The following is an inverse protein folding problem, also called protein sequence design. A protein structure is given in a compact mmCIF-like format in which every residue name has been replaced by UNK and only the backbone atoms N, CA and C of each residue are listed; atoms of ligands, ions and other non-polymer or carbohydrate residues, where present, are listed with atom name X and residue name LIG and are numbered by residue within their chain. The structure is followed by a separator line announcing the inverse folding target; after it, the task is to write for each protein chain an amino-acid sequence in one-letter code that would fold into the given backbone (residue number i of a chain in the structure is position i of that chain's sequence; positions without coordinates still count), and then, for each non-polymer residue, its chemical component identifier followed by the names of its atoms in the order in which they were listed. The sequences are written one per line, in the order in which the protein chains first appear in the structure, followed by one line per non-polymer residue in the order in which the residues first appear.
data_IF_217809360744
#
_entry.id   IF_217809360744
#
_cell.length_a   1.000
_cell.length_b   1.000
_cell.length_c   1.000
_cell.angle_alpha   90.00
_cell.angle_beta   90.00
_cell.angle_gamma   90.00
#
_symmetry.space_group_name_H-M   'P 1'
#
loop_
_entity.id
_entity.type
_entity.pdbx_description
1 polymer ?
#
# COMPACT_ATOMS: atom_id res chain seq x y z
N UNK A 1 -15.22 15.46 -5.93
CA UNK A 1 -15.99 13.88 -5.29
C UNK A 1 -16.31 12.95 -6.71
N UNK A 2 -15.56 12.20 -6.07
CA UNK A 2 -15.49 10.53 -7.16
C UNK A 2 -17.21 10.23 -7.20
N UNK A 3 -17.51 9.99 -8.07
CA UNK A 3 -18.57 8.97 -8.33
C UNK A 3 -18.57 7.72 -7.75
N UNK A 4 -20.19 6.71 -7.08
CA UNK A 4 -19.74 5.72 -6.52
C UNK A 4 -19.54 4.64 -7.26
N UNK A 5 -19.47 5.21 -8.76
CA UNK A 5 -19.28 4.29 -9.74
C UNK A 5 -17.56 3.58 -10.16
N UNK A 6 -17.42 4.62 -9.76
CA UNK A 6 -15.76 5.01 -9.87
C UNK A 6 -14.72 4.84 -8.41
N UNK A 7 -15.47 4.42 -7.61
CA UNK A 7 -14.75 4.57 -5.94
C UNK A 7 -15.15 2.63 -6.49
N UNK A 8 -16.66 2.21 -6.43
CA UNK A 8 -16.61 0.46 -6.71
C UNK A 8 -15.68 -0.39 -7.17
N UNK A 9 -15.16 0.64 -8.77
CA UNK A 9 -14.24 0.01 -9.54
C UNK A 9 -12.92 0.51 -9.15
N UNK A 10 -12.66 1.16 -8.37
CA UNK A 10 -11.15 1.33 -7.76
C UNK A 10 -10.66 0.21 -6.76
N UNK A 11 -12.16 0.01 -5.79
CA UNK A 11 -11.99 -0.73 -4.58
C UNK A 11 -11.50 -2.85 -5.05
N UNK A 12 -12.81 -2.37 -6.62
CA UNK A 12 -12.50 -3.88 -7.10
C UNK A 12 -10.92 -4.19 -7.51
N UNK A 13 -10.15 -2.92 -7.81
CA UNK A 13 -8.57 -3.21 -8.44
C UNK A 13 -7.88 -3.34 -7.54
N UNK A 14 -8.24 -2.35 -6.17
CA UNK A 14 -7.17 -2.42 -5.21
C UNK A 14 -7.01 -3.75 -3.89
N UNK A 15 -8.33 -4.29 -3.84
CA UNK A 15 -8.52 -5.30 -2.89
C UNK A 15 -7.55 -6.55 -3.56
N UNK A 16 -7.79 -6.95 -4.84
CA UNK A 16 -6.76 -7.89 -5.55
C UNK A 16 -5.72 -8.04 -5.55
N UNK A 17 -5.52 -6.65 -5.61
CA UNK A 17 -4.03 -6.54 -5.59
C UNK A 17 -3.10 -6.63 -4.40
N UNK A 18 -3.85 -5.65 -3.41
CA UNK A 18 -3.41 -5.83 -1.53
C UNK A 18 -3.38 -7.50 -1.04
N UNK A 19 -4.18 -8.19 -1.68
CA UNK A 19 -4.38 -9.38 -1.41
C UNK A 19 -3.42 -10.38 -2.09
N UNK A 20 -2.90 -9.84 -3.62
CA UNK A 20 -1.47 -10.56 -4.47
C UNK A 20 -0.34 -9.80 -3.44
N UNK A 21 -0.26 -9.14 -2.91
CA UNK A 21 0.65 -8.18 -2.04
C UNK A 21 1.05 -9.07 -0.97
N UNK A 22 0.24 -9.51 -0.12
CA UNK A 22 0.29 -10.01 1.35
C UNK A 22 0.29 -11.22 0.71
N UNK A 23 -0.09 -12.14 -0.09
CA UNK A 23 0.18 -13.47 -0.52
C UNK A 23 1.56 -13.47 -0.92
N UNK A 24 1.78 -12.31 -1.89
CA UNK A 24 3.55 -12.46 -2.48
C UNK A 24 4.58 -12.51 -0.95
N UNK A 25 4.27 -11.41 -0.01
CA UNK A 25 4.73 -11.21 1.04
C UNK A 25 4.68 -12.50 1.82
N UNK A 26 4.22 -13.31 2.25
CA UNK A 26 3.99 -14.69 2.83
C UNK A 26 4.72 -15.44 2.37
N UNK A 27 4.39 -15.61 0.26
CA UNK A 27 5.55 -16.62 0.27
C UNK A 27 7.41 -16.60 0.57
N UNK A 28 7.58 -15.16 0.14
CA UNK A 28 8.60 -14.68 0.35
C UNK A 28 9.21 -14.62 1.63
N UNK A 29 8.54 -14.40 3.18
CA UNK A 29 8.59 -14.52 4.28
C UNK A 29 9.17 -16.22 4.79
N UNK A 30 8.08 -17.15 4.43
CA UNK A 30 8.11 -18.41 4.22
C UNK A 30 9.97 -18.79 3.74
N UNK A 31 10.28 -18.06 2.74
CA UNK A 31 11.36 -18.40 1.82
C UNK A 31 12.29 -18.48 2.74
N UNK A 32 12.29 -16.87 3.06
CA UNK A 32 13.41 -16.28 4.34
C UNK A 32 13.40 -17.05 5.46
N UNK A 33 12.98 -17.52 6.00
CA UNK A 33 12.47 -17.91 7.65
C UNK A 33 12.50 -19.54 7.12
N UNK A 34 12.86 -19.90 5.80
CA UNK A 34 13.27 -21.70 5.89
C UNK A 34 12.03 -22.44 6.22
N UNK A 35 10.66 -21.99 5.79
CA UNK A 35 9.71 -22.77 5.95
C UNK A 35 8.83 -22.95 4.38
N UNK A 36 9.56 -22.70 3.22
CA UNK A 36 9.27 -23.03 1.84
C UNK A 36 10.22 -22.50 0.59
N UNK A 37 9.42 -22.86 -0.24
CA UNK A 37 11.09 -23.19 -1.40
C UNK A 37 11.04 -21.49 -2.72
N UNK A 38 10.08 -20.82 -2.46
CA UNK A 38 9.42 -19.56 -3.41
C UNK A 38 10.83 -18.95 -3.53
N UNK A 39 11.48 -18.88 -4.73
CA UNK A 39 13.03 -17.79 -4.56
C UNK A 39 14.08 -18.56 -4.43
N UNK A 40 14.42 -20.08 -3.65
CA UNK A 40 15.27 -20.76 -2.83
C UNK A 40 16.40 -20.56 -3.42
N UNK A 41 16.52 -20.43 -5.23
CA UNK A 41 17.99 -20.15 -5.98
C UNK A 41 18.32 -19.07 -5.66
N UNK A 42 17.53 -18.24 -5.26
CA UNK A 42 18.06 -16.66 -5.67
C UNK A 42 18.38 -16.11 -3.79
N UNK A 43 19.56 -15.22 -3.91
CA UNK A 43 21.06 -14.86 -2.70
C UNK A 43 19.92 -14.59 -1.82
N UNK A 44 20.31 -14.78 -0.64
CA UNK A 44 19.47 -14.50 0.38
C UNK A 44 19.15 -13.15 0.72
N UNK A 45 20.11 -12.13 0.70
CA UNK A 45 20.55 -10.76 0.31
C UNK A 45 19.24 -9.95 -0.23
N UNK A 46 18.48 -10.77 -1.49
CA UNK A 46 17.83 -9.96 -2.47
C UNK A 46 16.40 -10.64 -2.01
N UNK A 47 16.19 -11.25 -1.37
CA UNK A 47 14.85 -12.20 -0.70
C UNK A 47 14.43 -11.53 0.71
N UNK A 48 15.38 -10.90 1.41
CA UNK A 48 15.40 -9.95 2.76
C UNK A 48 14.75 -8.73 1.73
N UNK A 49 15.58 -8.15 0.65
CA UNK A 49 15.47 -7.26 0.40
C UNK A 49 14.27 -6.82 -0.36
N UNK A 50 13.86 -7.88 -0.91
CA UNK A 50 12.25 -7.89 -1.19
C UNK A 50 11.06 -8.20 -0.38
N UNK A 51 11.41 -8.99 0.75
CA UNK A 51 10.68 -8.89 2.25
C UNK A 51 10.63 -7.78 3.00
N UNK A 52 11.75 -6.96 2.74
CA UNK A 52 11.47 -5.46 3.06
C UNK A 52 10.80 -4.47 2.22
N UNK A 53 10.71 -4.66 0.95
CA UNK A 53 10.24 -3.81 0.09
C UNK A 53 8.48 -4.09 -0.01
N UNK A 54 7.98 -5.76 0.37
CA UNK A 54 6.60 -6.02 0.04
C UNK A 54 6.30 -5.64 1.49
N UNK A 55 6.76 -5.54 2.74
CA UNK A 55 6.32 -4.73 4.33
C UNK A 55 5.94 -3.59 4.13
N UNK A 56 6.94 -2.55 3.35
CA UNK A 56 6.78 -1.13 2.92
C UNK A 56 5.40 -0.97 2.41
N UNK A 57 5.42 -1.87 1.28
CA UNK A 57 4.17 -1.61 0.55
C UNK A 57 2.80 -2.09 0.85
N UNK A 58 2.95 -2.83 1.77
CA UNK A 58 1.33 -2.75 2.50
C UNK A 58 1.27 -1.92 3.58
N UNK A 59 2.45 -1.62 4.38
CA UNK A 59 2.35 -0.57 5.27
C UNK A 59 1.91 0.47 4.98
N UNK A 60 2.29 1.31 3.88
CA UNK A 60 1.85 2.40 3.58
C UNK A 60 0.46 3.04 3.33
N UNK A 61 0.22 2.10 2.51
CA UNK A 61 -1.92 1.96 2.41
C UNK A 61 -2.76 2.02 3.71
N UNK A 62 -1.87 1.11 4.31
CA UNK A 62 -2.40 0.98 5.83
C UNK A 62 -2.52 1.53 6.33
N UNK A 63 -1.56 2.71 6.93
CA UNK A 63 -1.45 3.70 7.38
C UNK A 63 -2.06 4.92 6.96
N UNK A 64 -1.95 4.93 5.68
CA UNK A 64 -3.29 6.42 5.14
C UNK A 64 -4.28 5.73 5.37
N UNK A 65 -4.79 4.39 5.20
CA UNK A 65 -6.07 4.04 5.80
C UNK A 65 -6.44 4.59 7.20
N UNK A 66 -5.70 4.33 7.52
CA UNK A 66 -5.82 4.62 9.46
C UNK A 66 -5.87 5.97 9.67
N UNK A 67 -4.55 7.07 9.19
CA UNK A 67 -4.64 8.02 9.09
C UNK A 67 -6.33 9.33 8.46
N UNK A 68 -6.66 8.27 7.42
CA UNK A 68 -8.03 9.17 6.99
C UNK A 68 -8.78 8.87 7.82
N UNK A 69 -9.28 7.67 8.20
CA UNK A 69 -9.91 7.54 9.65
C UNK A 69 -10.49 8.44 10.78
N UNK A 70 -8.82 8.97 10.99
CA UNK A 70 -9.03 10.13 12.33
C UNK A 70 -9.03 11.20 11.79
N UNK A 71 -9.32 11.32 10.83
CA UNK A 71 -9.25 13.19 10.80
C UNK A 71 -11.03 13.20 10.27
N UNK A 72 -11.38 14.43 11.16
CA UNK A 72 -12.73 14.70 11.06
C UNK A 72 -13.13 15.09 9.52
N UNK A 73 -12.61 16.02 8.72
CA UNK A 73 -12.43 15.92 7.29
C UNK A 73 -11.29 16.12 6.69
N UNK A 74 -11.48 14.09 6.13
CA UNK A 74 -10.57 13.60 5.19
C UNK A 74 -10.48 14.20 4.12
N UNK A 75 -9.22 14.34 3.63
CA UNK A 75 -8.96 13.93 1.78
C UNK A 75 -10.01 13.12 0.92
N UNK A 76 -10.02 13.13 -0.09
CA UNK A 76 -11.11 12.10 -1.01
C UNK A 76 -10.21 10.83 -0.68
N UNK A 77 -11.28 10.12 -1.14
CA UNK A 77 -10.93 8.51 -0.89
C UNK A 77 -9.88 8.21 -2.08
N UNK A 78 -9.49 8.82 -3.00
CA UNK A 78 -8.43 8.60 -3.88
C UNK A 78 -7.00 8.25 -3.63
N UNK A 79 -6.39 8.65 -2.70
CA UNK A 79 -5.39 8.65 -2.16
C UNK A 79 -5.38 7.41 -1.04
N UNK A 80 -6.03 6.68 -0.68
CA UNK A 80 -6.18 5.31 -0.72
C UNK A 80 -5.83 4.38 -1.74
N UNK A 81 -6.42 4.73 -2.87
CA UNK A 81 -6.06 3.73 -3.71
C UNK A 81 -4.52 4.07 -4.09
N UNK A 82 -3.75 5.25 -4.73
CA UNK A 82 -2.90 5.54 -4.84
C UNK A 82 -1.78 5.21 -3.95
N UNK A 83 -2.11 5.42 -2.80
CA UNK A 83 -1.31 4.81 -1.83
C UNK A 83 -1.07 3.18 -1.34
N UNK A 84 -2.08 2.59 -2.77
CA UNK A 84 -2.20 1.18 -2.66
C UNK A 84 -1.56 0.42 -3.97
N UNK A 85 -1.27 1.55 -5.01
CA UNK A 85 -0.54 1.20 -5.86
C UNK A 85 1.06 0.47 -5.77
N UNK A 86 0.76 -0.66 -6.14
CA UNK A 86 2.89 -0.63 -6.00
C UNK A 86 3.16 -0.49 -6.62
N UNK A 87 4.45 -0.20 -5.86
CA UNK A 87 5.91 0.93 -7.06
C UNK A 87 5.47 1.95 -6.74
N UNK A 88 4.46 2.63 -6.68
CA UNK A 88 4.09 4.26 -6.78
C UNK A 88 3.65 4.54 -5.48
N UNK A 89 3.06 3.54 -4.04
CA UNK A 89 2.42 3.98 -3.27
C UNK A 89 3.10 5.30 -2.38
N UNK A 90 4.71 5.23 -2.25
CA UNK A 90 5.25 6.03 -1.81
C UNK A 90 5.02 7.30 -2.23
N UNK A 91 4.78 8.01 -3.71
CA UNK A 91 4.96 8.89 -3.92
C UNK A 91 3.27 8.76 -4.30
N UNK A 92 2.20 8.62 -3.98
CA UNK A 92 0.80 8.25 -3.25
C UNK A 92 0.73 9.13 -2.15
N UNK A 93 1.24 8.27 -1.03
CA UNK A 93 1.57 8.74 0.38
C UNK A 93 2.00 10.50 0.77
N UNK A 94 3.61 10.33 -0.15
CA UNK A 94 3.65 11.98 0.55
C UNK A 94 2.73 13.15 -0.43
N UNK A 95 2.04 12.65 -1.72
CA UNK A 95 0.71 13.48 -2.12
C UNK A 95 -0.47 13.80 -1.07
N UNK A 96 -0.86 12.80 -1.11
CA UNK A 96 -0.98 12.15 0.53
C UNK A 96 -1.38 13.67 1.52
N UNK A 97 -0.27 12.95 2.37
CA UNK A 97 0.47 14.03 3.52
C UNK A 97 0.43 16.14 3.09
N UNK A 98 1.21 15.89 1.38
CA UNK A 98 1.16 17.57 1.03
C UNK A 98 0.01 17.88 1.38
N UNK A 99 -1.42 17.50 0.73
CA UNK A 99 -2.45 17.83 0.40
C UNK A 99 -3.40 18.23 2.00
N UNK A 100 -3.01 17.04 2.61
CA UNK A 100 -3.87 17.41 4.24
C UNK A 100 -3.16 18.39 4.72
N UNK A 101 -1.77 18.84 4.75
CA UNK A 101 -0.71 19.39 5.20
C UNK A 101 -1.53 21.21 4.62
N UNK A 102 -2.04 21.13 3.33
CA UNK A 102 -2.54 22.23 2.74
C UNK A 102 -3.87 22.26 3.72
N UNK A 103 -5.00 21.92 3.52
CA UNK A 103 -5.88 21.80 4.09
C UNK A 103 -6.17 22.02 5.49
N UNK A 104 -4.85 21.80 6.10
CA UNK A 104 -4.62 22.01 7.31
C UNK A 104 -4.34 23.30 8.06
N UNK A 105 -3.52 24.10 6.60
CA UNK A 105 -3.10 25.57 6.38
C UNK A 105 -3.93 26.32 6.23
N UNK A 106 -5.09 25.81 5.34
CA UNK A 106 -6.31 26.55 4.98
C UNK A 106 -6.24 27.36 3.57
N UNK A 107 -5.41 26.80 2.86
CA UNK A 107 -4.88 26.26 1.32
C UNK A 107 -5.60 25.47 0.58
#
# INVERSE_FOLDING_TARGET
MVSAGVERALWAYTIPELVALAVLLALVAGSVFGAGTFLASTPFTVRVALLAFLVVELLIPIAVYLDMRRLDDPPDRVWIHAAAMPVVNLFGAIAYLDRRNRRLRGE
#
